data_IF_986068633924
#
_entry.id   IF_986068633924
#
_cell.length_a   1.000
_cell.length_b   1.000
_cell.length_c   1.000
_cell.angle_alpha   90.00
_cell.angle_beta   90.00
_cell.angle_gamma   90.00
#
_symmetry.space_group_name_H-M   'P 1'
#
loop_
_entity.id
_entity.type
_entity.pdbx_description
1 polymer ?
#
# COMPACT_ATOMS: atom_id res chain seq x y z
N UNK A 1 -2.66 -8.14 -13.81
CA UNK A 1 -1.74 -8.01 -12.59
C UNK A 1 -1.60 -6.50 -12.56
N UNK A 2 -1.74 -5.82 -10.83
CA UNK A 2 -1.71 -4.26 -11.07
C UNK A 2 -0.15 -4.33 -11.23
N UNK A 3 0.66 -3.36 -11.35
CA UNK A 3 2.28 -2.91 -11.33
C UNK A 3 2.59 -2.29 -9.57
N UNK A 4 3.53 -3.07 -8.90
CA UNK A 4 3.98 -2.25 -8.00
C UNK A 4 5.60 -1.84 -8.11
N UNK A 5 5.53 -0.43 -7.87
CA UNK A 5 6.85 0.25 -8.22
C UNK A 5 7.16 0.94 -6.66
N UNK A 6 8.88 0.26 -6.96
CA UNK A 6 9.55 1.02 -5.86
C UNK A 6 9.82 2.55 -5.82
N UNK A 7 9.89 3.03 -4.82
CA UNK A 7 10.90 4.11 -4.75
C UNK A 7 11.08 4.52 -3.36
N UNK A 8 11.84 3.61 -3.00
CA UNK A 8 12.50 3.59 -1.45
C UNK A 8 14.06 3.48 -2.13
N UNK A 9 14.58 4.22 -0.77
CA UNK A 9 15.98 4.33 -1.12
C UNK A 9 16.86 4.08 0.00
N UNK A 10 16.74 3.68 1.10
CA UNK A 10 17.54 3.30 2.00
C UNK A 10 17.54 1.56 1.90
N UNK A 11 18.41 0.87 2.90
CA UNK A 11 18.66 -0.71 2.77
C UNK A 11 17.65 -1.15 3.50
N UNK A 12 16.75 -0.04 4.54
CA UNK A 12 15.26 -1.35 5.52
C UNK A 12 14.37 -0.93 4.37
N UNK A 13 14.32 0.75 3.49
CA UNK A 13 13.31 0.20 2.80
C UNK A 13 13.10 -0.32 1.63
N UNK A 14 14.34 -0.54 0.88
CA UNK A 14 14.20 -1.93 -0.11
C UNK A 14 14.31 -3.11 0.34
N UNK A 15 14.77 -3.68 1.64
CA UNK A 15 14.15 -4.94 2.43
C UNK A 15 12.29 -4.79 2.22
N UNK A 16 12.17 -3.67 2.84
CA UNK A 16 10.78 -3.53 3.09
C UNK A 16 9.94 -3.77 1.83
N UNK A 17 10.23 -3.27 0.76
CA UNK A 17 10.00 -3.25 -0.55
C UNK A 17 9.93 -4.75 -1.20
N UNK A 18 11.43 -5.80 -1.23
CA UNK A 18 11.37 -6.57 -1.48
C UNK A 18 10.44 -7.94 -0.36
N UNK A 19 10.64 -8.08 0.70
CA UNK A 19 9.68 -8.59 1.57
C UNK A 19 8.01 -8.45 1.35
N UNK A 20 7.53 -7.19 0.87
CA UNK A 20 5.99 -6.98 0.16
C UNK A 20 5.98 -7.89 -1.09
N UNK A 21 7.01 -7.11 -1.65
CA UNK A 21 6.40 -7.71 -3.15
C UNK A 21 6.46 -9.17 -3.19
N UNK A 22 7.37 -10.02 -2.59
CA UNK A 22 7.52 -11.56 -2.72
C UNK A 22 6.39 -12.04 -2.26
N UNK A 23 5.44 -11.49 -0.91
CA UNK A 23 4.22 -11.70 -0.78
C UNK A 23 2.84 -11.76 -1.17
N UNK A 24 3.39 -10.36 -2.05
CA UNK A 24 2.24 -9.39 -2.44
C UNK A 24 1.06 -9.97 -3.54
N UNK A 25 0.24 -10.65 -3.14
CA UNK A 25 -0.67 -11.10 -4.56
C UNK A 25 -2.38 -10.18 -4.22
N UNK A 26 -2.67 -10.13 -5.45
CA UNK A 26 -4.02 -9.17 -5.43
C UNK A 26 -4.49 -9.01 -6.96
N UNK A 27 -5.89 -9.36 -6.64
CA UNK A 27 -6.35 -9.36 -7.76
C UNK A 27 -7.05 -7.70 -8.47
N UNK A 28 -6.66 -6.54 -7.17
CA UNK A 28 -6.22 -5.25 -7.69
C UNK A 28 -5.52 -5.13 -8.90
N UNK A 29 -6.53 -4.27 -10.35
CA UNK A 29 -5.93 -3.83 -11.50
C UNK A 29 -4.57 -3.00 -11.54
N UNK A 30 -4.92 -1.64 -10.31
CA UNK A 30 -4.19 -0.54 -10.33
C UNK A 30 -2.54 -0.08 -9.68
N UNK A 31 -2.27 0.64 -10.18
CA UNK A 31 -0.78 1.19 -9.54
C UNK A 31 -0.35 1.05 -7.85
N UNK A 32 -0.07 0.38 -7.77
CA UNK A 32 0.65 0.45 -5.93
C UNK A 32 2.33 1.09 -6.19
N UNK A 33 2.21 2.41 -5.40
CA UNK A 33 3.73 2.57 -5.01
C UNK A 33 4.33 2.50 -4.16
N UNK A 34 5.47 1.72 -3.46
CA UNK A 34 6.04 1.93 -2.43
C UNK A 34 6.84 3.05 -1.94
N UNK A 35 6.44 4.15 -1.15
CA UNK A 35 7.45 5.18 -1.01
C UNK A 35 8.09 5.22 0.09
N UNK A 36 9.60 5.72 0.29
CA UNK A 36 9.85 5.65 1.63
C UNK A 36 10.64 7.48 1.78
N UNK A 37 10.58 7.60 3.24
CA UNK A 37 11.37 8.63 3.40
C UNK A 37 12.31 8.81 4.44
N UNK A 38 13.29 8.78 4.29
CA UNK A 38 14.37 8.14 5.27
C UNK A 38 14.36 9.48 6.33
N UNK A 39 14.61 9.00 7.47
CA UNK A 39 15.38 9.83 8.59
C UNK A 39 16.46 9.11 9.44
N UNK A 40 17.63 10.00 9.48
CA UNK A 40 18.95 9.25 9.41
C UNK A 40 18.73 9.18 10.89
N UNK A 41 17.91 9.60 12.13
CA UNK A 41 17.52 9.78 13.65
C UNK A 41 16.85 8.64 14.41
N UNK A 42 16.04 8.60 13.47
CA UNK A 42 14.76 7.48 13.81
C UNK A 42 14.85 6.29 13.08
N UNK A 43 14.93 6.06 11.88
CA UNK A 43 14.76 5.25 10.63
C UNK A 43 14.12 6.17 9.57
N UNK A 44 12.97 5.02 8.54
CA UNK A 44 12.39 5.35 7.45
C UNK A 44 10.54 5.11 7.47
N UNK A 45 9.95 6.11 7.01
CA UNK A 45 8.92 6.40 7.09
C UNK A 45 8.69 5.42 5.69
N UNK A 46 7.46 4.46 5.64
CA UNK A 46 6.99 4.46 4.49
C UNK A 46 5.75 4.12 3.92
N UNK A 47 5.46 4.44 3.09
CA UNK A 47 3.95 4.98 2.29
C UNK A 47 3.65 3.96 1.18
N UNK A 48 2.56 3.18 1.43
CA UNK A 48 1.86 2.86 0.12
C UNK A 48 0.40 3.55 -0.37
N UNK A 49 1.02 3.54 -1.47
CA UNK A 49 -0.16 4.63 -2.22
C UNK A 49 -0.90 4.00 -3.31
N UNK A 50 -1.90 4.19 -3.36
CA UNK A 50 -2.68 3.41 -5.00
C UNK A 50 -3.13 4.99 -6.19
N UNK A 51 -2.33 4.95 -6.85
CA UNK A 51 -1.84 6.53 -7.51
C UNK A 51 -1.57 7.27 -6.90
N UNK A 52 -2.71 8.29 -6.40
CA UNK A 52 -1.93 9.79 -5.27
C UNK A 52 -2.43 9.46 -3.91
N UNK A 53 -2.77 8.13 -3.80
CA UNK A 53 -3.62 7.95 -2.19
C UNK A 53 -3.02 7.34 -1.47
N UNK A 54 -2.34 7.78 -0.40
CA UNK A 54 -1.98 7.16 0.74
C UNK A 54 -3.07 5.98 1.57
N UNK A 55 -2.72 4.41 1.40
CA UNK A 55 -3.97 3.71 1.87
C UNK A 55 -2.68 2.43 2.88
N UNK A 56 -1.62 3.33 3.36
CA UNK A 56 -0.91 2.82 4.49
C UNK A 56 0.30 3.54 4.70
N UNK A 57 0.79 3.71 5.79
CA UNK A 57 1.90 4.57 5.85
C UNK A 57 2.26 3.47 7.78
N UNK A 58 3.87 3.26 7.48
CA UNK A 58 4.17 2.98 9.29
C UNK A 58 5.83 3.42 8.94
N UNK A 59 6.25 3.24 10.54
CA UNK A 59 7.83 3.52 10.40
C UNK A 59 8.49 1.93 10.99
N UNK A 60 9.42 2.44 10.00
CA UNK A 60 10.70 1.20 10.29
C UNK A 60 12.08 1.62 11.08
N UNK A 61 11.92 1.17 12.20
CA UNK A 61 13.17 1.24 12.71
C UNK A 61 14.52 0.18 12.32
N UNK A 62 15.70 1.04 11.89
CA UNK A 62 16.48 -0.05 11.46
C UNK A 62 17.22 -1.38 12.41
N UNK A 63 16.50 -1.33 13.89
CA UNK A 63 17.11 -2.37 14.99
C UNK A 63 15.89 -2.94 15.09
N UNK A 64 15.03 -3.13 14.72
CA UNK A 64 13.68 -3.78 14.95
C UNK A 64 13.63 -5.08 14.44
N UNK A 65 13.40 -6.26 15.50
CA UNK A 65 13.35 -7.62 15.75
C UNK A 65 11.62 -7.85 14.73
N UNK A 66 10.75 -6.78 14.64
CA UNK A 66 9.49 -7.26 14.18
C UNK A 66 9.36 -6.89 13.14
N UNK A 67 10.62 -6.40 11.82
CA UNK A 67 10.40 -6.38 10.47
C UNK A 67 8.76 -7.31 9.76
N UNK A 68 9.57 -8.92 9.98
CA UNK A 68 8.90 -9.46 9.14
C UNK A 68 7.06 -9.07 9.58
N UNK A 69 6.92 -8.93 10.70
CA UNK A 69 5.53 -8.93 11.28
C UNK A 69 4.36 -7.49 10.59
N UNK A 70 5.90 -6.73 10.79
CA UNK A 70 5.36 -5.03 9.94
C UNK A 70 4.89 -5.63 8.99
N UNK A 71 5.69 -6.20 7.88
CA UNK A 71 5.27 -6.38 6.05
C UNK A 71 4.29 -7.29 6.40
N UNK A 72 4.12 -8.36 7.12
CA UNK A 72 3.19 -8.93 7.53
C UNK A 72 1.96 -8.16 7.33
N UNK A 73 1.42 -6.98 8.24
CA UNK A 73 0.60 -6.52 8.92
C UNK A 73 0.35 -5.52 7.54
N UNK A 74 1.31 -4.90 7.20
CA UNK A 74 1.21 -4.39 5.60
C UNK A 74 0.39 -4.62 4.41
N UNK A 75 0.76 -6.22 4.10
CA UNK A 75 -0.09 -6.65 3.39
C UNK A 75 -1.44 -6.98 3.09
N UNK A 76 -1.56 -6.88 5.06
CA UNK A 76 -3.28 -7.69 5.47
C UNK A 76 -4.08 -5.91 5.27
N UNK A 77 -3.40 -5.05 5.80
CA UNK A 77 -4.13 -3.65 5.92
C UNK A 77 -4.39 -3.05 4.37
N UNK A 78 -3.04 -3.15 3.22
CA UNK A 78 -3.01 -2.76 1.73
C UNK A 78 -4.25 -3.60 1.49
N UNK A 79 -4.81 -4.90 1.22
CA UNK A 79 -5.68 -5.47 0.50
C UNK A 79 -6.73 -5.15 0.98
N UNK A 80 -6.81 -5.04 2.63
CA UNK A 80 -7.84 -4.42 3.48
C UNK A 80 -8.70 -3.01 3.18
N UNK A 81 -7.66 -2.42 2.61
CA UNK A 81 -7.63 -0.79 2.16
C UNK A 81 -8.10 -0.51 0.63
N UNK A 82 -8.15 -1.78 -0.27
CA UNK A 82 -7.87 -1.55 -1.55
C UNK A 82 -9.45 -2.36 -1.40
N UNK A 83 -10.14 -3.42 -1.05
CA UNK A 83 -11.05 -3.91 -1.17
C UNK A 83 -12.26 -2.70 -0.89
N UNK A 84 -12.06 -2.24 0.30
CA UNK A 84 -12.58 -1.01 1.02
C UNK A 84 -12.96 -0.07 0.01
N UNK A 85 -12.00 0.16 -0.86
CA UNK A 85 -12.46 1.15 -2.05
C UNK A 85 -13.03 0.60 -3.05
N UNK A 86 -12.90 -0.72 -3.75
CA UNK A 86 -13.30 -0.96 -5.05
C UNK A 86 -14.90 -2.01 -4.32
N UNK A 87 -15.29 -1.83 -3.06
CA UNK A 87 -16.72 -1.66 -2.73
C UNK A 87 -17.24 -0.52 -2.62
N UNK A 88 -16.66 0.81 -2.03
CA UNK A 88 -17.25 2.08 -2.39
C UNK A 88 -17.24 3.07 -4.11
N UNK A 89 -16.63 2.28 -5.05
CA UNK A 89 -16.44 2.69 -5.81
C UNK A 89 -17.75 1.77 -6.77
N UNK A 90 -17.96 0.86 -6.63
CA UNK A 90 -19.15 -0.39 -7.14
C UNK A 90 -20.37 0.22 -6.64
N UNK A 91 -20.27 0.65 -5.41
CA UNK A 91 -21.66 1.13 -4.93
C UNK A 91 -22.20 3.02 -5.43
N UNK A 92 -21.19 3.63 -5.42
CA UNK A 92 -21.25 4.91 -6.11
C UNK A 92 -21.93 4.85 -7.42
N UNK A 93 -20.95 3.92 -8.31
CA UNK A 93 -21.11 3.68 -10.12
C UNK A 93 -22.88 3.45 -9.68
N UNK A 94 -23.63 2.42 -8.82
CA UNK A 94 -24.89 1.36 -9.17
C UNK A 94 -26.06 2.56 -8.63
N UNK A 95 -25.29 3.53 -7.83
CA UNK A 95 -26.32 4.71 -7.65
C UNK A 95 -26.37 5.35 -8.07
N UNK A 96 -25.72 6.34 -9.27
CA UNK A 96 -25.90 7.39 -10.51
C UNK A 96 -26.36 6.47 -11.79
N UNK A 97 -26.75 5.15 -11.85
CA UNK A 97 -27.48 4.80 -13.04
C UNK A 97 -28.95 4.25 -12.50
N UNK A 98 -28.92 5.29 -11.25
CA UNK A 98 -30.73 5.12 -11.14
C UNK A 98 -31.30 6.51 -11.19
N UNK A 99 -30.46 7.34 -11.87
CA UNK A 99 -30.95 8.55 -12.01
C UNK A 99 -31.02 9.56 -13.06
N UNK A 100 -30.99 8.45 -13.99
CA UNK A 100 -30.86 8.78 -15.53
C UNK A 100 -32.62 9.42 -15.94
N UNK A 101 -32.91 10.63 -16.19
CA UNK A 101 -33.87 11.21 -16.13
C UNK A 101 -35.13 10.94 -17.03
N UNK A 102 -36.26 11.64 -16.21
CA UNK A 102 -37.87 11.62 -17.48
C UNK A 102 -37.74 12.57 -18.17
#
# INVERSE_FOLDING_TARGET
>A
PGLLTDHTVSSIGHDFYRAFSDKWESDYTGNLTINERPSARWGSWITITVNQDVIFQTFLFPLKRDFEKTVVFALIQTEEALNRRQINQALLSTGDLAHDEF
#
